data_IF_084282817679
#
_entry.id   IF_084282817679
#
_cell.length_a   1.000
_cell.length_b   1.000
_cell.length_c   1.000
_cell.angle_alpha   90.00
_cell.angle_beta   90.00
_cell.angle_gamma   90.00
#
_symmetry.space_group_name_H-M   'P 1'
#
loop_
_entity.id
_entity.type
_entity.pdbx_description
1 polymer ?
#
# COMPACT_ATOMS: atom_id res chain seq x y z
N UNK A 1 -28.05 -16.86 67.94
CA UNK A 1 -27.52 -16.44 66.60
C UNK A 1 -28.19 -15.93 65.50
N UNK A 2 -27.69 -14.85 65.58
CA UNK A 2 -28.97 -13.86 65.05
C UNK A 2 -29.30 -13.85 63.68
N UNK A 3 -30.52 -13.54 63.14
CA UNK A 3 -31.14 -14.11 61.81
C UNK A 3 -30.31 -12.98 60.85
N UNK A 4 -30.16 -12.10 61.33
CA UNK A 4 -29.26 -10.43 60.62
C UNK A 4 -27.85 -11.33 59.85
N UNK A 5 -27.12 -11.77 61.11
CA UNK A 5 -25.71 -11.88 60.98
C UNK A 5 -25.72 -13.58 59.75
N UNK A 6 -26.75 -14.36 59.76
CA UNK A 6 -26.89 -15.21 58.73
C UNK A 6 -27.06 -15.01 57.35
N UNK A 7 -27.74 -14.40 57.52
CA UNK A 7 -28.69 -12.99 56.06
C UNK A 7 -27.08 -12.48 55.40
N UNK A 8 -26.58 -11.97 56.16
CA UNK A 8 -25.07 -10.64 55.68
C UNK A 8 -24.47 -12.04 55.45
N UNK A 9 -24.28 -13.25 55.67
CA UNK A 9 -23.30 -14.25 55.79
C UNK A 9 -23.70 -14.55 53.91
N UNK A 10 -25.02 -15.33 54.01
CA UNK A 10 -25.49 -15.61 52.65
C UNK A 10 -24.80 -14.72 51.76
N UNK A 11 -25.71 -13.20 52.11
CA UNK A 11 -25.00 -12.26 50.89
C UNK A 11 -23.54 -12.00 50.31
N UNK A 12 -23.43 -11.81 51.47
CA UNK A 12 -21.67 -11.72 51.13
C UNK A 12 -21.04 -12.84 50.41
N UNK A 13 -21.50 -14.25 50.54
CA UNK A 13 -21.14 -15.33 49.84
C UNK A 13 -21.37 -15.15 48.24
N UNK A 14 -22.94 -14.58 48.06
CA UNK A 14 -22.57 -15.00 46.92
C UNK A 14 -22.82 -13.76 46.18
N UNK A 15 -22.30 -12.61 46.63
CA UNK A 15 -21.60 -11.23 46.02
C UNK A 15 -20.30 -11.89 45.90
N UNK A 16 -19.57 -12.44 46.44
CA UNK A 16 -17.95 -12.90 46.28
C UNK A 16 -18.00 -13.61 44.88
N UNK A 17 -18.82 -14.89 45.05
CA UNK A 17 -18.84 -15.75 44.05
C UNK A 17 -19.40 -15.08 42.29
N UNK A 18 -20.06 -14.28 42.12
CA UNK A 18 -20.85 -13.01 41.52
C UNK A 18 -19.61 -12.29 41.11
N UNK A 19 -18.49 -12.16 41.71
CA UNK A 19 -17.63 -11.14 41.42
C UNK A 19 -16.41 -12.03 40.78
N UNK A 20 -16.28 -12.85 41.74
CA UNK A 20 -14.87 -13.84 41.01
C UNK A 20 -15.50 -14.11 39.70
N UNK A 21 -16.88 -14.70 39.21
CA UNK A 21 -17.31 -15.40 38.29
C UNK A 21 -16.96 -14.61 37.14
N UNK A 22 -17.22 -13.14 37.45
CA UNK A 22 -17.69 -12.05 36.75
C UNK A 22 -15.80 -11.48 36.16
N UNK A 23 -15.20 -11.52 37.17
CA UNK A 23 -13.84 -11.60 36.93
C UNK A 23 -12.95 -12.63 36.30
N UNK A 24 -13.37 -14.14 36.13
CA UNK A 24 -12.86 -15.12 35.15
C UNK A 24 -13.20 -14.91 34.13
N UNK A 25 -14.64 -14.43 33.74
CA UNK A 25 -14.91 -14.59 32.47
C UNK A 25 -14.18 -13.28 31.57
N UNK A 26 -13.87 -12.29 32.37
CA UNK A 26 -13.26 -10.78 31.77
C UNK A 26 -11.91 -11.24 31.78
N UNK A 27 -11.24 -11.91 32.74
CA UNK A 27 -9.62 -12.67 32.62
C UNK A 27 -9.21 -13.46 31.12
N UNK A 28 -10.59 -14.30 30.95
CA UNK A 28 -10.51 -15.36 29.78
C UNK A 28 -10.96 -14.46 28.54
N UNK A 29 -11.58 -13.59 28.67
CA UNK A 29 -12.38 -12.86 27.37
C UNK A 29 -10.54 -11.69 27.06
N UNK A 30 -10.06 -11.45 27.83
CA UNK A 30 -8.10 -10.25 27.84
C UNK A 30 -7.78 -11.73 27.46
N UNK A 31 -7.12 -12.72 27.77
CA UNK A 31 -6.45 -13.48 27.23
C UNK A 31 -6.48 -14.18 25.93
N UNK A 32 -7.87 -14.30 25.60
CA UNK A 32 -8.30 -14.69 24.09
C UNK A 32 -7.69 -13.64 23.45
N UNK A 33 -8.21 -12.57 23.57
CA UNK A 33 -7.78 -10.99 22.97
C UNK A 33 -6.66 -11.44 22.63
N UNK A 34 -5.84 -11.42 23.58
CA UNK A 34 -4.17 -11.43 23.44
C UNK A 34 -3.47 -12.69 22.69
N UNK A 35 -3.99 -13.63 22.35
CA UNK A 35 -3.79 -14.82 21.63
C UNK A 35 -3.49 -14.19 20.25
N UNK A 36 -5.64 -13.79 20.16
CA UNK A 36 -6.24 -13.52 18.27
C UNK A 36 -4.86 -12.60 17.96
N UNK A 37 -4.63 -11.27 19.00
CA UNK A 37 -3.68 -10.31 18.72
C UNK A 37 -1.98 -10.71 18.55
N UNK A 38 -1.88 -11.04 19.09
CA UNK A 38 -0.56 -12.31 18.77
C UNK A 38 -0.25 -13.09 17.39
N UNK A 39 -1.21 -13.63 17.25
CA UNK A 39 -1.55 -14.44 15.84
C UNK A 39 -1.82 -13.79 14.74
N UNK A 40 -2.77 -12.41 14.67
CA UNK A 40 -2.70 -11.52 13.94
C UNK A 40 -1.47 -10.41 13.40
N UNK A 41 -0.82 -10.11 14.47
CA UNK A 41 0.29 -9.21 14.13
C UNK A 41 1.42 -9.79 13.16
N UNK A 42 1.40 -11.10 13.16
CA UNK A 42 2.72 -11.16 12.21
C UNK A 42 2.14 -11.37 10.83
N UNK A 43 0.95 -11.51 10.46
CA UNK A 43 0.25 -11.74 9.13
C UNK A 43 -0.16 -10.64 8.35
N UNK A 44 -0.60 -8.93 9.92
CA UNK A 44 -0.49 -7.81 9.42
C UNK A 44 0.46 -6.96 9.90
N UNK A 45 1.91 -7.13 9.70
CA UNK A 45 2.54 -6.20 10.24
C UNK A 45 2.74 -4.49 10.50
N UNK A 46 1.78 -4.14 9.13
CA UNK A 46 1.55 -2.70 9.67
C UNK A 46 -0.27 -2.65 9.97
N UNK A 47 -0.98 -3.43 10.39
CA UNK A 47 -1.88 -3.48 10.30
C UNK A 47 -2.77 -4.13 8.90
N UNK A 48 -4.45 -3.30 9.16
CA UNK A 48 -5.18 -4.08 7.95
C UNK A 48 -5.59 -2.70 7.03
N UNK A 49 -4.79 -3.05 5.86
CA UNK A 49 -5.12 -1.17 5.12
C UNK A 49 -6.02 -1.22 4.27
N UNK A 50 -6.82 -0.49 3.86
CA UNK A 50 -7.93 -0.29 2.82
C UNK A 50 -6.85 0.75 1.71
N UNK A 51 -5.72 1.05 1.54
CA UNK A 51 -5.24 1.05 0.50
C UNK A 51 -5.13 0.37 -1.25
N UNK A 52 -6.35 0.40 -1.46
CA UNK A 52 -6.50 -0.51 -2.67
C UNK A 52 -5.46 -0.19 -3.87
N UNK A 53 -5.03 -1.29 -4.57
CA UNK A 53 -4.16 -1.17 -5.44
C UNK A 53 -4.45 -0.76 -6.92
N UNK A 54 -6.15 -1.61 -6.67
CA UNK A 54 -6.46 -1.57 -7.95
C UNK A 54 -7.01 -0.03 -7.88
N UNK A 55 -7.89 0.51 -6.79
CA UNK A 55 -8.17 2.24 -6.47
C UNK A 55 -7.00 2.74 -7.39
N UNK A 56 -5.89 2.51 -6.65
CA UNK A 56 -4.63 3.51 -7.37
C UNK A 56 -4.40 3.22 -8.62
N UNK A 57 -4.39 1.78 -9.49
CA UNK A 57 -4.57 1.50 -11.00
C UNK A 57 -5.93 2.52 -11.43
N UNK A 58 -6.47 2.34 -11.24
CA UNK A 58 -7.80 3.18 -12.01
C UNK A 58 -7.57 5.15 -11.67
N UNK A 59 -7.09 5.34 -10.59
CA UNK A 59 -6.69 7.04 -10.47
C UNK A 59 -5.52 6.92 -11.68
N UNK A 60 -4.44 6.49 -11.86
CA UNK A 60 -3.32 6.35 -12.34
C UNK A 60 -4.13 6.33 -14.52
N UNK A 61 -5.04 5.13 -14.60
CA UNK A 61 -5.75 4.82 -15.81
C UNK A 61 -6.28 6.37 -16.06
N UNK A 62 -7.49 7.25 -15.45
CA UNK A 62 -8.05 8.20 -15.15
C UNK A 62 -6.91 9.39 -15.58
N UNK A 63 -5.75 9.62 -14.72
CA UNK A 63 -4.85 10.39 -14.55
C UNK A 63 -4.04 10.44 -16.31
N UNK A 64 -3.96 9.70 -16.88
CA UNK A 64 -3.23 9.39 -18.65
C UNK A 64 -4.23 9.40 -18.99
N UNK A 65 -5.89 9.24 -19.14
CA UNK A 65 -6.74 10.01 -20.22
C UNK A 65 -6.71 10.74 -20.53
N UNK A 66 -6.57 11.91 -20.02
CA UNK A 66 -6.85 13.22 -19.04
C UNK A 66 -5.49 13.86 -19.73
N UNK A 67 -4.37 13.19 -19.86
CA UNK A 67 -3.30 13.68 -20.34
C UNK A 67 -2.21 12.91 -21.46
N UNK A 68 -3.21 12.64 -22.09
CA UNK A 68 -2.92 12.47 -23.67
C UNK A 68 -2.19 11.40 -23.36
N UNK A 69 -2.62 9.73 -22.38
CA UNK A 69 -1.96 8.88 -21.86
C UNK A 69 -0.61 8.95 -21.36
N UNK A 70 -0.22 9.95 -20.89
CA UNK A 70 1.33 10.55 -20.31
C UNK A 70 0.67 9.62 -18.66
N UNK A 71 1.80 8.87 -17.92
CA UNK A 71 1.52 9.20 -16.88
C UNK A 71 2.06 10.01 -16.00
N UNK A 72 1.70 10.23 -14.68
CA UNK A 72 2.59 11.18 -13.79
C UNK A 72 4.09 11.16 -13.72
N UNK A 73 4.68 12.28 -14.30
CA UNK A 73 5.98 12.23 -14.20
C UNK A 73 6.33 14.38 -13.98
N UNK A 74 7.54 14.18 -13.39
CA UNK A 74 7.81 15.60 -13.71
C UNK A 74 8.91 16.57 -12.62
N UNK A 75 8.14 15.72 -11.51
CA UNK A 75 8.48 15.99 -10.04
C UNK A 75 10.16 15.29 -9.71
N UNK A 76 10.92 15.77 -8.61
CA UNK A 76 12.06 15.54 -8.19
C UNK A 76 12.11 14.31 -7.85
N UNK A 77 10.75 13.26 -7.20
CA UNK A 77 11.13 11.92 -6.65
C UNK A 77 9.82 11.27 -7.15
N UNK A 78 9.89 9.55 -7.70
CA UNK A 78 8.63 8.80 -8.24
C UNK A 78 7.38 9.31 -7.16
N UNK A 79 7.54 9.37 -5.46
CA UNK A 79 6.39 9.80 -5.02
C UNK A 79 5.43 10.88 -5.46
N UNK A 80 6.31 12.30 -5.63
CA UNK A 80 6.13 13.22 -6.22
C UNK A 80 5.41 12.68 -6.92
N UNK A 81 5.68 12.58 -8.30
CA UNK A 81 5.03 12.22 -9.26
C UNK A 81 3.40 11.93 -8.99
N UNK A 82 3.47 10.50 -8.20
CA UNK A 82 1.94 10.37 -7.66
C UNK A 82 1.66 11.12 -7.05
N UNK A 83 1.89 11.75 -6.03
CA UNK A 83 1.14 13.37 -5.64
C UNK A 83 0.37 14.32 -6.25
N UNK A 84 0.54 14.48 -7.80
CA UNK A 84 -0.31 15.17 -8.81
C UNK A 84 -1.60 14.50 -9.16
N UNK A 85 -1.58 12.90 -8.78
CA UNK A 85 -2.84 12.43 -8.59
C UNK A 85 -4.25 12.94 -7.48
N UNK A 86 -3.30 13.99 -6.33
CA UNK A 86 -3.95 14.62 -5.67
C UNK A 86 -5.03 15.75 -5.87
N UNK A 87 -6.15 16.45 -5.66
CA UNK A 87 -7.39 15.63 -5.35
C UNK A 87 -7.79 15.02 -6.18
N UNK A 88 -7.34 15.42 -7.20
CA UNK A 88 -8.27 15.07 -8.61
C UNK A 88 -9.01 13.57 -8.81
N UNK A 89 -7.94 12.72 -8.78
CA UNK A 89 -7.43 11.14 -9.22
C UNK A 89 -7.98 10.69 -8.22
N UNK A 90 -7.27 10.82 -7.13
CA UNK A 90 -7.18 10.04 -5.48
C UNK A 90 -6.60 10.45 -4.34
N UNK A 91 -7.09 10.06 -3.28
CA UNK A 91 -7.25 10.72 -2.17
C UNK A 91 -6.25 10.16 -1.57
N UNK A 92 -5.41 10.83 -0.14
CA UNK A 92 -4.56 10.51 0.80
C UNK A 92 -4.72 9.05 1.09
N UNK A 93 -5.87 7.98 1.29
CA UNK A 93 -6.07 7.12 1.39
C UNK A 93 -5.49 5.88 0.68
N UNK A 94 -5.89 6.19 -0.39
CA UNK A 94 -4.90 5.78 -1.60
C UNK A 94 -3.28 5.42 -1.61
N UNK A 95 -2.71 7.11 -1.50
CA UNK A 95 -1.60 7.22 -1.75
C UNK A 95 -0.46 7.28 -0.53
N UNK A 96 -1.08 6.49 0.61
CA UNK A 96 0.08 6.53 1.71
C UNK A 96 0.72 4.99 1.06
N UNK A 97 -0.41 4.35 0.65
CA UNK A 97 0.22 2.68 0.35
C UNK A 97 -0.06 2.24 1.57
N UNK A 98 0.58 0.74 1.99
CA UNK A 98 -0.15 0.10 3.09
C UNK A 98 0.44 0.07 4.26
N UNK A 99 1.68 0.69 3.94
CA UNK A 99 3.03 0.95 4.90
C UNK A 99 2.86 2.56 5.75
N UNK A 100 2.09 3.46 5.70
CA UNK A 100 1.91 4.15 5.63
C UNK A 100 0.69 4.77 6.42
N UNK A 101 0.12 4.93 7.85
CA UNK A 101 -0.82 5.46 8.32
C UNK A 101 -1.37 6.50 7.27
N UNK A 102 -2.41 6.29 6.70
CA UNK A 102 -3.34 7.57 5.69
C UNK A 102 -3.08 8.93 6.29
N UNK A 103 -3.43 9.42 8.02
CA UNK A 103 -3.43 10.20 8.35
C UNK A 103 -2.07 11.20 8.46
N UNK A 104 -0.92 10.31 8.27
CA UNK A 104 0.18 10.96 7.81
C UNK A 104 0.54 11.73 6.50
N UNK A 105 -0.05 11.12 5.35
CA UNK A 105 -0.22 11.53 4.16
C UNK A 105 -1.33 12.43 3.98
N UNK A 106 -2.54 12.05 4.74
CA UNK A 106 -3.48 13.25 4.61
C UNK A 106 -2.69 15.07 5.06
N UNK A 107 -1.94 14.64 6.34
CA UNK A 107 -1.20 16.13 6.93
C UNK A 107 -0.63 16.27 5.94
N UNK A 108 -0.01 15.79 5.54
CA UNK A 108 1.31 16.04 4.28
C UNK A 108 1.22 16.65 3.06
N UNK A 109 -0.53 16.21 2.74
CA UNK A 109 -0.80 17.05 1.33
C UNK A 109 -1.47 17.63 1.94
N UNK A 110 -1.79 18.08 2.94
CA UNK A 110 -2.65 19.26 3.20
C UNK A 110 -2.17 20.43 3.42
N UNK A 111 -0.50 20.25 4.25
CA UNK A 111 0.57 21.14 4.11
C UNK A 111 0.92 21.97 2.78
N UNK A 112 0.22 21.31 1.57
CA UNK A 112 0.98 21.85 0.06
C UNK A 112 2.20 20.90 0.13
N UNK A 113 2.45 20.05 1.09
CA UNK A 113 3.86 19.24 0.41
C UNK A 113 3.47 17.95 -1.03
N UNK A 114 4.91 17.60 -1.58
CA UNK A 114 4.94 16.53 -2.51
C UNK A 114 4.94 16.04 -1.13
N UNK A 115 4.56 14.47 -2.00
CA UNK A 115 4.63 12.76 -1.48
C UNK A 115 6.21 12.61 -1.51
N UNK A 116 6.21 12.18 -0.50
CA UNK A 116 8.05 11.91 0.17
C UNK A 116 8.16 10.19 0.09
N UNK A 117 9.29 9.34 0.21
CA UNK A 117 9.67 8.25 0.31
C UNK A 117 8.80 7.46 1.82
N UNK A 118 8.98 8.39 2.76
CA UNK A 118 8.14 8.01 4.27
C UNK A 118 6.47 8.68 4.32
N UNK A 119 6.22 9.31 2.75
CA UNK A 119 4.37 9.06 3.44
C UNK A 119 3.99 8.68 2.28
N UNK A 120 4.58 7.69 1.49
CA UNK A 120 3.80 7.02 0.43
C UNK A 120 4.82 5.74 0.52
N UNK A 121 3.90 4.39 0.68
CA UNK A 121 4.05 3.30 0.51
C UNK A 121 4.41 2.55 -0.76
N UNK A 122 3.43 3.14 -1.77
CA UNK A 122 4.23 2.52 -3.19
C UNK A 122 5.59 2.54 -3.47
N UNK A 123 5.99 2.03 -4.72
CA UNK A 123 7.16 2.15 -5.63
C UNK A 123 6.71 2.30 -6.95
N UNK A 124 6.55 3.89 -7.20
CA UNK A 124 6.36 4.32 -8.54
C UNK A 124 7.22 4.10 -10.08
N UNK A 125 6.75 4.04 -10.85
CA UNK A 125 8.11 4.13 -12.33
C UNK A 125 7.10 5.17 -13.50
N UNK A 126 7.86 6.95 -13.03
CA UNK A 126 7.43 7.75 -13.82
C UNK A 126 7.78 7.49 -15.19
N UNK A 127 7.15 8.57 -15.95
CA UNK A 127 7.57 8.91 -16.73
C UNK A 127 7.43 7.91 -18.26
N UNK A 128 5.93 7.05 -18.12
CA UNK A 128 5.31 6.04 -18.74
C UNK A 128 4.24 6.59 -19.51
N UNK A 129 3.84 5.97 -20.86
CA UNK A 129 2.85 5.90 -21.29
C UNK A 129 2.15 4.84 -21.75
N UNK A 130 1.08 5.06 -21.57
CA UNK A 130 -0.23 3.71 -22.24
C UNK A 130 0.11 3.18 -23.50
N UNK A 131 1.28 3.57 -24.21
CA UNK A 131 1.59 3.52 -25.60
C UNK A 131 3.11 2.58 -25.19
N UNK A 132 3.56 2.13 -24.30
CA UNK A 132 4.63 1.79 -24.04
C UNK A 132 4.27 -0.05 -23.98
N UNK A 133 5.20 -0.40 -23.58
CA UNK A 133 4.82 -1.58 -23.81
C UNK A 133 4.50 -2.15 -22.69
N UNK A 134 3.36 -2.92 -22.64
CA UNK A 134 2.16 -3.36 -21.88
C UNK A 134 2.92 -4.32 -20.73
N UNK A 135 3.91 -4.87 -20.60
CA UNK A 135 4.41 -5.15 -19.68
C UNK A 135 5.57 -4.91 -18.82
N UNK A 136 5.95 -3.22 -18.86
CA UNK A 136 6.35 -2.75 -18.04
C UNK A 136 5.86 -2.53 -16.47
N UNK A 137 5.88 -2.34 -15.62
CA UNK A 137 5.39 -1.97 -14.41
C UNK A 137 5.76 -0.87 -13.96
N UNK A 138 4.52 -0.50 -13.83
CA UNK A 138 3.83 0.76 -13.07
C UNK A 138 3.88 1.18 -12.15
N UNK A 139 3.56 0.48 -10.90
CA UNK A 139 3.88 0.66 -9.38
C UNK A 139 3.51 -0.88 -8.81
N UNK A 140 4.22 -1.40 -7.60
CA UNK A 140 3.95 -2.12 -6.91
C UNK A 140 3.84 -1.56 -5.03
N UNK A 141 3.63 -2.66 -4.43
CA UNK A 141 3.95 -2.05 -2.79
C UNK A 141 5.13 -2.20 -2.29
N UNK A 142 5.83 -1.30 -1.32
CA UNK A 142 7.20 -1.40 -1.19
C UNK A 142 7.61 -2.44 -0.08
N UNK A 143 6.94 -2.82 0.67
CA UNK A 143 7.09 -3.84 1.77
C UNK A 143 6.55 -5.32 1.24
N UNK A 144 6.12 -5.46 -0.02
CA UNK A 144 5.56 -6.50 -0.91
C UNK A 144 4.74 -7.30 0.09
N UNK A 145 3.95 -6.46 0.74
CA UNK A 145 2.31 -6.43 1.00
C UNK A 145 0.82 -7.42 -0.11
N UNK A 146 0.38 -8.44 0.72
CA UNK A 146 -1.11 -8.16 -0.45
C UNK A 146 -1.77 -7.33 -0.21
N UNK A 147 -2.80 -7.77 -1.03
CA UNK A 147 -4.10 -6.49 -0.92
C UNK A 147 -4.41 -5.70 -0.11
N UNK A 148 -5.05 -6.48 1.26
CA UNK A 148 -4.95 -5.47 2.22
C UNK A 148 -3.60 -5.28 3.68
N UNK A 149 -2.45 -5.85 3.28
CA UNK A 149 -1.51 -5.18 3.75
C UNK A 149 -0.83 -6.89 4.67
N UNK A 150 -1.48 -7.85 4.15
CA UNK A 150 -0.88 -9.25 4.49
C UNK A 150 -0.06 -9.23 4.30
N UNK A 151 1.38 -10.50 5.05
CA UNK A 151 1.97 -10.96 4.62
C UNK A 151 2.22 -12.05 3.38
N UNK A 152 2.61 -11.99 2.16
CA UNK A 152 2.30 -13.25 1.65
C UNK A 152 3.45 -14.37 2.24
N UNK A 153 3.10 -15.60 2.20
CA UNK A 153 3.41 -17.02 2.48
C UNK A 153 4.95 -17.47 1.65
N UNK A 154 4.83 -16.81 0.10
CA UNK A 154 6.05 -17.00 -0.37
C UNK A 154 6.87 -15.26 -1.03
N UNK A 155 6.32 -14.47 0.05
CA UNK A 155 6.89 -13.20 -0.37
C UNK A 155 6.49 -13.13 -1.42
N UNK A 156 5.28 -13.12 -2.34
CA UNK A 156 5.04 -12.47 -3.38
C UNK A 156 4.77 -11.01 -3.62
N UNK A 157 4.70 -10.65 -4.64
CA UNK A 157 4.46 -9.10 -4.67
C UNK A 157 3.61 -8.57 -5.38
N UNK A 158 2.42 -8.06 -5.86
CA UNK A 158 1.30 -7.78 -6.74
C UNK A 158 2.20 -6.67 -7.37
N UNK A 159 2.54 -6.76 -8.85
CA UNK A 159 3.23 -5.81 -9.54
C UNK A 159 2.12 -6.03 -10.58
N UNK A 160 1.68 -4.11 -11.06
CA UNK A 160 0.81 -3.68 -11.53
C UNK A 160 1.14 -2.73 -13.53
N UNK A 161 0.81 -3.73 -14.47
CA UNK A 161 1.66 -2.93 -15.50
C UNK A 161 0.88 -2.01 -16.32
N UNK A 162 1.51 -1.33 -17.04
CA UNK A 162 1.27 -0.33 -18.10
C UNK A 162 -0.48 -0.74 -19.01
N UNK A 163 -0.89 -1.47 -19.11
CA UNK A 163 -1.56 -2.07 -19.60
C UNK A 163 -2.92 -2.08 -18.44
N UNK A 164 -2.31 -1.99 -17.30
CA UNK A 164 -3.57 -2.59 -16.05
C UNK A 164 -3.61 -4.00 -15.84
N UNK A 165 -3.05 -4.69 -15.95
CA UNK A 165 -2.76 -5.98 -15.86
C UNK A 165 -2.22 -6.27 -14.56
N UNK A 166 -2.21 -7.12 -13.11
CA UNK A 166 -1.85 -7.27 -12.69
C UNK A 166 -0.85 -8.79 -12.21
N UNK A 167 0.26 -8.57 -12.22
CA UNK A 167 0.85 -10.04 -11.95
C UNK A 167 1.73 -10.20 -10.47
N UNK A 168 1.72 -11.74 -9.97
CA UNK A 168 1.89 -12.02 -8.71
C UNK A 168 3.70 -12.58 -8.65
N UNK A 169 4.72 -11.55 -8.52
CA UNK A 169 6.12 -12.16 -8.71
C UNK A 169 6.46 -12.61 -7.49
N UNK A 170 6.87 -13.97 -7.45
CA UNK A 170 7.21 -14.49 -6.16
C UNK A 170 8.69 -14.12 -5.68
N UNK A 171 8.80 -13.85 -4.26
CA UNK A 171 10.54 -13.35 -3.83
C UNK A 171 11.44 -13.68 -4.79
N UNK A 172 11.48 -15.13 -5.19
CA UNK A 172 12.58 -15.88 -5.86
C UNK A 172 12.49 -15.80 -7.20
N UNK A 173 11.75 -15.07 -7.33
CA UNK A 173 11.70 -14.40 -8.98
C UNK A 173 11.91 -13.04 -9.42
N UNK A 174 12.52 -12.16 -8.12
CA UNK A 174 12.03 -11.07 -8.49
C UNK A 174 13.18 -10.07 -8.93
N UNK A 175 14.29 -10.34 -8.75
CA UNK A 175 15.74 -10.34 -9.17
C UNK A 175 15.35 -10.52 -10.83
N UNK A 176 14.98 -11.36 -11.42
CA UNK A 176 14.86 -11.97 -12.49
C UNK A 176 13.35 -10.82 -13.02
N UNK A 177 13.08 -10.53 -12.59
CA UNK A 177 11.63 -9.40 -12.52
C UNK A 177 12.09 -8.13 -13.24
N UNK A 178 12.85 -7.75 -11.95
CA UNK A 178 13.87 -6.33 -12.00
C UNK A 178 14.80 -6.69 -13.52
N UNK A 179 15.77 -7.43 -14.06
CA UNK A 179 16.26 -7.26 -15.08
C UNK A 179 15.50 -7.47 -16.34
N UNK A 180 14.32 -8.01 -16.52
CA UNK A 180 13.39 -7.70 -17.26
C UNK A 180 12.90 -6.67 -17.47
N UNK A 181 12.18 -5.52 -16.76
CA UNK A 181 12.01 -4.44 -16.73
C UNK A 181 13.37 -3.67 -16.89
N UNK A 182 14.14 -3.70 -16.55
CA UNK A 182 15.37 -2.31 -17.00
C UNK A 182 15.45 -2.81 -18.42
N UNK A 183 15.82 -4.13 -18.96
CA UNK A 183 15.86 -4.59 -20.50
C UNK A 183 14.65 -4.25 -21.29
N UNK A 184 13.57 -4.14 -20.45
CA UNK A 184 12.00 -2.81 -21.46
C UNK A 184 12.28 -1.69 -21.44
N UNK A 185 12.53 -1.26 -20.09
CA UNK A 185 12.80 0.35 -20.51
C UNK A 185 14.15 0.53 -21.32
N UNK A 186 15.23 -0.06 -21.37
CA UNK A 186 16.13 0.15 -22.17
C UNK A 186 15.94 -0.32 -23.86
N UNK A 187 15.18 -1.16 -24.13
CA UNK A 187 14.64 -1.40 -25.01
C UNK A 187 13.52 -0.08 -26.46
N UNK A 188 13.21 0.48 -25.01
CA UNK A 188 11.84 1.56 -25.27
C UNK A 188 12.70 2.92 -25.47
N UNK A 189 13.62 3.06 -24.73
CA UNK A 189 14.95 4.28 -24.50
C UNK A 189 14.71 4.98 -25.96
N UNK A 190 13.85 5.99 -26.64
CA UNK A 190 14.37 6.24 -27.88
C UNK A 190 15.29 5.95 -28.77
N UNK A 191 15.64 4.79 -29.53
CA UNK A 191 16.91 4.87 -30.25
C UNK A 191 16.95 5.84 -30.89
N UNK A 192 18.20 6.58 -30.17
CA UNK A 192 18.68 7.86 -31.20
C UNK A 192 18.96 7.47 -32.49
N UNK A 193 17.63 7.59 -33.19
CA UNK A 193 17.99 7.78 -34.56
C UNK A 193 18.63 9.14 -34.64
N UNK A 194 19.87 9.11 -35.03
CA UNK A 194 20.99 9.59 -35.75
C UNK A 194 20.40 10.09 -37.09
N UNK A 195 19.13 11.13 -36.41
CA UNK A 195 18.19 11.66 -38.16
C UNK A 195 19.89 11.74 -38.88
N UNK A 196 19.39 11.31 -40.05
CA UNK A 196 21.01 11.47 -41.23
C UNK A 196 21.22 12.97 -41.11
N UNK A 197 22.73 13.45 -40.69
CA UNK A 197 22.98 14.50 -40.77
C UNK A 197 22.76 15.46 -41.59
N UNK A 198 21.30 16.14 -41.76
CA UNK A 198 20.99 16.81 -43.23
C UNK A 198 22.11 17.36 -43.98
N UNK A 199 23.06 16.90 -44.98
CA UNK A 199 24.12 17.58 -45.63
C UNK A 199 23.80 19.30 -45.65
N UNK A 200 24.75 19.94 -45.34
CA UNK A 200 25.13 21.69 -45.52
C UNK A 200 24.68 22.28 -46.24
N UNK A 201 23.33 22.70 -46.62
CA UNK A 201 22.89 23.28 -47.97
C UNK A 201 23.52 24.46 -48.10
N UNK A 202 24.91 23.95 -48.80
CA UNK A 202 25.27 25.44 -49.52
C UNK A 202 24.79 26.38 -50.34
N UNK A 203 24.79 27.95 -50.19
CA UNK A 203 24.47 28.48 -50.41
C UNK A 203 24.56 29.09 -52.12
#
# INVERSE_FOLDING_TARGET
>A
MDRDTLYLNVKSTSMIKTTLMVLAVISALLVTAFFIFQWFRPYYPYGWSHACDKVLMLALTRYSQDHGGAYPTGDETPEACLGQLCPKYAVAEVLCGKTVPAEITQQHLAAGNLLTPETCGWHYVPGLKITDDPQLALFWDKARLGHNGEQQADGSTAVFSVDGSTRYIAAKDWDQFLKQQDQLRRAQAPSIRTSPTDPPRHP
#
